data_IF_009477469643
#
_entry.id   IF_009477469643
#
_cell.length_a   1.000
_cell.length_b   1.000
_cell.length_c   1.000
_cell.angle_alpha   90.00
_cell.angle_beta   90.00
_cell.angle_gamma   90.00
#
_symmetry.space_group_name_H-M   'P 1'
#
loop_
_entity.id
_entity.type
_entity.pdbx_description
1 polymer ?
#
# COMPACT_ATOMS: atom_id res chain seq x y z
N UNK A 1 -18.53 -59.17 7.87
CA UNK A 1 -17.54 -58.33 7.04
C UNK A 1 -17.87 -57.07 7.60
N UNK A 2 -16.89 -56.51 8.34
CA UNK A 2 -16.69 -55.84 9.38
C UNK A 2 -16.22 -54.33 8.22
N UNK A 3 -16.39 -53.46 7.32
CA UNK A 3 -15.19 -52.70 7.28
C UNK A 3 -15.00 -51.66 8.01
N UNK A 4 -13.93 -51.22 8.26
CA UNK A 4 -13.64 -50.36 9.26
C UNK A 4 -13.08 -49.14 8.74
N UNK A 5 -14.05 -48.55 8.38
CA UNK A 5 -13.08 -46.73 7.85
C UNK A 5 -12.12 -46.38 8.67
N UNK A 6 -10.93 -46.31 7.87
CA UNK A 6 -9.34 -45.67 8.71
C UNK A 6 -10.27 -44.01 8.35
N UNK A 7 -10.12 -43.72 9.99
CA UNK A 7 -10.44 -41.94 10.21
C UNK A 7 -9.83 -40.99 8.76
N UNK A 8 -10.59 -40.72 7.88
CA UNK A 8 -9.19 -39.51 6.97
C UNK A 8 -8.79 -38.61 8.00
N UNK A 9 -7.65 -38.58 7.93
CA UNK A 9 -6.79 -37.99 8.69
C UNK A 9 -6.68 -36.62 7.88
N UNK A 10 -7.53 -35.31 8.78
CA UNK A 10 -7.38 -34.34 8.51
C UNK A 10 -6.20 -33.68 8.23
N UNK A 11 -5.98 -33.23 7.19
CA UNK A 11 -4.86 -32.43 6.85
C UNK A 11 -5.30 -31.07 7.56
N UNK A 12 -3.74 -30.76 8.43
CA UNK A 12 -3.60 -29.53 8.51
C UNK A 12 -3.94 -28.69 8.01
N UNK A 13 -4.58 -27.60 7.94
CA UNK A 13 -4.56 -26.62 7.33
C UNK A 13 -2.86 -25.91 6.53
N UNK A 14 -2.80 -26.00 5.39
CA UNK A 14 -1.16 -25.72 5.23
C UNK A 14 -0.72 -23.93 5.69
N UNK A 15 -0.08 -23.84 6.21
CA UNK A 15 0.34 -22.22 6.84
C UNK A 15 0.43 -20.76 6.23
N UNK A 16 -0.65 -20.18 6.56
CA UNK A 16 -0.87 -19.26 5.38
C UNK A 16 0.74 -18.29 5.05
N UNK A 17 0.95 -18.43 3.93
CA UNK A 17 2.14 -17.94 3.40
C UNK A 17 2.14 -16.41 3.24
N UNK A 18 0.39 -16.05 3.30
CA UNK A 18 0.38 -14.72 2.78
C UNK A 18 -0.37 -13.83 3.96
N UNK A 19 -0.36 -14.58 4.99
CA UNK A 19 -0.98 -13.95 6.32
C UNK A 19 0.28 -12.46 6.60
N UNK A 20 0.98 -12.87 6.09
CA UNK A 20 2.09 -11.60 6.61
C UNK A 20 1.80 -9.96 5.34
N UNK A 21 1.72 -10.73 4.30
CA UNK A 21 1.54 -9.72 2.60
C UNK A 21 0.30 -8.99 3.20
N UNK A 22 -0.99 -10.24 3.27
CA UNK A 22 -2.16 -9.33 3.87
C UNK A 22 -2.17 -8.04 5.07
N UNK A 23 -1.71 -8.49 5.96
CA UNK A 23 -1.33 -7.71 7.05
C UNK A 23 -0.90 -6.26 6.42
N UNK A 24 0.40 -6.45 5.92
CA UNK A 24 0.75 -5.08 5.47
C UNK A 24 0.26 -4.70 4.33
N UNK A 25 -0.45 -5.37 3.37
CA UNK A 25 -1.55 -4.39 2.82
C UNK A 25 -2.32 -4.00 3.56
N UNK A 26 -3.07 -4.75 4.03
CA UNK A 26 -4.32 -3.94 5.15
C UNK A 26 -3.86 -2.31 6.34
N UNK A 27 -2.60 -2.64 6.45
CA UNK A 27 -2.31 -1.50 7.12
C UNK A 27 -1.95 -0.31 6.29
N UNK A 28 -1.16 -0.87 5.15
CA UNK A 28 -0.78 0.74 4.21
C UNK A 28 -2.40 1.08 3.59
N UNK A 29 -3.16 -0.21 3.38
CA UNK A 29 -4.70 0.36 3.09
C UNK A 29 -5.09 1.38 3.73
N UNK A 30 -4.99 1.14 5.07
CA UNK A 30 -6.06 2.19 6.10
C UNK A 30 -5.04 3.17 6.08
N UNK A 31 -3.91 3.29 6.32
CA UNK A 31 -2.91 4.15 6.73
C UNK A 31 -3.09 5.11 5.09
N UNK A 32 -3.18 4.80 4.23
CA UNK A 32 -3.54 5.71 2.53
C UNK A 32 -4.72 6.74 2.85
N UNK A 33 -5.62 5.45 3.26
CA UNK A 33 -7.08 5.93 3.28
C UNK A 33 -6.85 7.25 4.41
N UNK A 34 -6.45 7.21 4.76
CA UNK A 34 -6.56 8.35 6.10
C UNK A 34 -5.83 9.79 5.79
N UNK A 35 -4.54 9.05 4.91
CA UNK A 35 -3.63 10.36 4.72
C UNK A 35 -4.96 11.16 3.29
N UNK A 36 -5.46 10.06 2.13
CA UNK A 36 -6.58 10.68 1.18
C UNK A 36 -7.26 11.66 1.57
N UNK A 37 -7.86 10.93 3.20
CA UNK A 37 -8.84 11.61 3.37
C UNK A 37 -8.52 13.49 3.97
N UNK A 38 -7.57 12.69 4.14
CA UNK A 38 -7.38 14.18 5.37
C UNK A 38 -6.20 15.49 3.95
N UNK A 39 -6.20 15.00 3.06
CA UNK A 39 -5.27 15.62 1.79
C UNK A 39 -6.83 15.91 0.84
N UNK A 40 -7.78 15.27 1.10
CA UNK A 40 -9.40 15.85 0.60
C UNK A 40 -9.76 17.33 1.33
N UNK A 41 -9.99 16.85 3.00
CA UNK A 41 -10.87 17.18 3.50
C UNK A 41 -10.05 18.50 4.50
N UNK A 42 -8.65 18.80 4.58
CA UNK A 42 -8.01 20.12 4.68
C UNK A 42 -6.89 20.47 4.02
N UNK A 43 -7.99 20.22 2.42
CA UNK A 43 -6.69 21.18 1.62
C UNK A 43 -6.23 22.03 1.53
N UNK A 44 -7.43 23.26 2.38
CA UNK A 44 -7.65 24.39 2.32
C UNK A 44 -6.18 24.95 3.37
N UNK A 45 -5.89 24.54 4.52
CA UNK A 45 -5.10 24.36 5.73
C UNK A 45 -3.86 23.99 5.23
N UNK A 46 -3.72 22.92 4.52
CA UNK A 46 -2.43 22.37 4.50
C UNK A 46 -2.05 23.06 3.18
N UNK A 47 -2.29 23.48 1.81
CA UNK A 47 -2.07 24.30 1.45
C UNK A 47 -1.46 25.68 1.63
N UNK A 48 -1.99 25.99 2.66
CA UNK A 48 -1.45 27.37 3.55
C UNK A 48 0.10 27.01 4.24
N UNK A 49 -0.30 25.72 4.66
CA UNK A 49 1.22 25.61 5.50
C UNK A 49 2.36 24.86 4.29
N UNK A 50 2.03 24.41 3.27
CA UNK A 50 3.03 23.49 2.33
C UNK A 50 3.42 24.48 0.97
N UNK A 51 2.38 25.32 0.94
CA UNK A 51 2.70 26.13 -0.41
C UNK A 51 1.90 25.40 -1.59
N UNK A 52 1.27 23.83 -1.23
CA UNK A 52 0.47 22.65 -2.28
C UNK A 52 -0.77 23.70 -2.59
N UNK A 53 -0.95 23.59 -3.77
CA UNK A 53 -2.14 24.47 -4.52
C UNK A 53 -3.24 23.22 -3.83
N UNK A 54 -4.26 23.57 -3.62
CA UNK A 54 -5.74 23.00 -3.18
C UNK A 54 -6.19 22.28 -4.18
N UNK A 55 -5.90 22.23 -5.54
CA UNK A 55 -6.54 21.39 -6.25
C UNK A 55 -5.77 19.92 -6.61
N UNK A 56 -4.14 20.47 -6.31
CA UNK A 56 -3.23 19.57 -6.44
C UNK A 56 -3.26 18.46 -4.92
N UNK A 57 -3.63 19.08 -3.50
CA UNK A 57 -4.07 18.56 -2.12
C UNK A 57 -5.34 17.53 -2.95
N UNK A 58 -6.22 17.86 -3.56
CA UNK A 58 -7.82 17.11 -3.65
C UNK A 58 -7.21 15.89 -4.77
N UNK A 59 -6.81 16.49 -5.64
CA UNK A 59 -6.69 15.23 -6.62
C UNK A 59 -5.31 14.32 -6.42
N UNK A 60 -4.44 14.25 -5.13
CA UNK A 60 -3.54 14.12 -4.91
C UNK A 60 -4.20 12.98 -3.42
N UNK A 61 -5.04 13.39 -3.10
CA UNK A 61 -6.10 12.49 -1.34
C UNK A 61 -6.66 11.80 -2.74
N UNK A 62 -7.50 12.39 -3.53
CA UNK A 62 -8.91 11.57 -4.66
C UNK A 62 -7.37 9.87 -4.80
N UNK A 63 -6.45 10.30 -5.19
CA UNK A 63 -5.60 9.31 -5.74
C UNK A 63 -5.18 8.37 -5.02
N UNK A 64 -4.92 8.46 -3.99
CA UNK A 64 -4.69 7.91 -2.27
C UNK A 64 -5.32 7.52 -1.91
N UNK A 65 -7.23 7.42 -2.16
CA UNK A 65 -8.42 6.93 -1.82
C UNK A 65 -8.24 5.70 -2.40
N UNK A 66 -8.64 5.86 -3.76
CA UNK A 66 -8.49 4.87 -5.24
C UNK A 66 -7.80 4.00 -4.92
N UNK A 67 -6.35 4.16 -4.90
CA UNK A 67 -5.26 3.16 -4.18
C UNK A 67 -5.38 2.25 -2.89
N UNK A 68 -5.85 2.91 -1.81
CA UNK A 68 -6.42 2.27 -0.79
C UNK A 68 -7.52 1.51 -1.17
N UNK A 69 -8.65 1.91 -1.83
CA UNK A 69 -9.52 0.91 -2.12
C UNK A 69 -8.94 -0.50 -2.58
N UNK A 70 -7.91 -0.27 -4.15
CA UNK A 70 -7.08 -1.77 -4.39
C UNK A 70 -6.39 -2.63 -3.43
N UNK A 71 -6.02 -1.52 -2.46
CA UNK A 71 -4.86 -2.57 -1.47
C UNK A 71 -6.24 -3.41 -1.09
N UNK A 72 -7.25 -2.84 -0.50
CA UNK A 72 -8.16 -3.38 0.43
C UNK A 72 -8.45 -4.41 -0.61
N UNK A 73 -8.98 -4.25 -1.20
CA UNK A 73 -9.61 -5.24 -2.50
C UNK A 73 -8.72 -6.28 -2.71
N UNK A 74 -7.31 -6.57 -2.83
CA UNK A 74 -6.32 -7.70 -3.07
C UNK A 74 -6.12 -8.16 -1.64
N UNK A 75 -5.94 -7.24 -0.61
CA UNK A 75 -5.65 -7.82 0.89
C UNK A 75 -6.74 -8.65 1.42
N UNK A 76 -8.33 -8.67 0.63
CA UNK A 76 -9.47 -9.79 0.44
C UNK A 76 -9.67 -10.81 -0.23
N UNK A 77 -8.22 -10.88 -1.44
CA UNK A 77 -8.23 -12.08 -1.84
C UNK A 77 -7.95 -13.23 -1.29
N UNK A 78 -8.97 -14.26 -1.32
CA UNK A 78 -8.53 -15.56 -0.62
C UNK A 78 -7.39 -16.35 -0.65
N UNK A 79 -6.72 -16.12 -1.75
CA UNK A 79 -5.67 -15.99 -2.63
C UNK A 79 -4.86 -15.32 -3.49
N UNK A 80 -3.69 -14.21 -2.58
CA UNK A 80 -3.24 -13.31 -3.33
C UNK A 80 -2.57 -13.49 -4.97
N UNK A 81 -3.17 -13.17 -5.86
CA UNK A 81 -2.23 -13.67 -7.08
C UNK A 81 -0.77 -13.05 -6.82
N UNK A 82 0.05 -13.64 -7.23
CA UNK A 82 1.91 -13.17 -7.39
C UNK A 82 1.71 -11.49 -7.93
N UNK A 83 0.85 -11.83 -9.44
CA UNK A 83 0.97 -11.11 -10.18
C UNK A 83 0.02 -9.38 -9.34
N UNK A 84 -0.85 -9.57 -8.65
CA UNK A 84 -0.95 -8.24 -8.12
C UNK A 84 -0.22 -8.15 -7.05
N UNK A 85 0.40 -8.85 -6.39
CA UNK A 85 1.51 -8.81 -5.25
C UNK A 85 2.86 -7.85 -6.04
N UNK A 86 3.23 -8.29 -7.60
CA UNK A 86 3.91 -7.55 -7.87
C UNK A 86 3.35 -5.81 -8.57
N UNK A 87 2.23 -5.94 -8.56
CA UNK A 87 1.96 -4.53 -8.94
C UNK A 87 1.94 -3.58 -8.30
N UNK A 88 1.03 -4.40 -7.32
CA UNK A 88 1.30 -3.11 -5.64
C UNK A 88 2.91 -2.79 -5.27
N UNK A 89 3.88 -3.72 -5.01
CA UNK A 89 5.12 -3.30 -5.06
C UNK A 89 5.57 -2.00 -6.15
N UNK A 90 5.45 -2.30 -7.58
CA UNK A 90 6.01 -1.58 -8.55
C UNK A 90 5.21 -0.20 -8.21
N UNK A 91 3.56 -0.04 -8.30
CA UNK A 91 2.90 1.12 -7.99
C UNK A 91 3.62 1.89 -6.88
N UNK A 92 3.77 1.17 -5.66
CA UNK A 92 4.33 2.16 -4.68
C UNK A 92 5.88 2.22 -4.57
N UNK A 93 6.09 1.38 -5.59
CA UNK A 93 7.84 1.99 -5.43
C UNK A 93 8.02 2.79 -6.51
N UNK A 94 7.10 3.36 -7.62
CA UNK A 94 6.57 4.75 -8.68
C UNK A 94 6.26 5.41 -7.84
N UNK A 95 5.06 5.59 -6.69
CA UNK A 95 4.78 6.67 -5.48
C UNK A 95 5.84 7.32 -4.70
N UNK A 96 6.53 6.18 -4.47
CA UNK A 96 7.93 6.89 -3.73
C UNK A 96 8.74 7.80 -4.22
N UNK A 97 9.31 7.42 -5.77
CA UNK A 97 10.11 7.62 -6.39
C UNK A 97 9.38 8.99 -6.87
N UNK A 98 8.20 9.12 -7.06
CA UNK A 98 7.01 10.33 -7.56
C UNK A 98 7.15 11.34 -6.36
N UNK A 99 7.34 10.82 -5.62
CA UNK A 99 6.94 11.80 -4.38
C UNK A 99 8.55 12.64 -3.95
N UNK A 100 9.39 11.79 -4.34
CA UNK A 100 10.58 12.77 -4.16
C UNK A 100 10.89 13.42 -5.87
N UNK A 101 10.36 13.17 -6.79
CA UNK A 101 10.37 13.95 -8.25
C UNK A 101 9.86 15.51 -7.76
N UNK A 102 8.53 15.07 -7.42
CA UNK A 102 7.70 16.44 -7.39
C UNK A 102 8.37 17.14 -6.48
N UNK A 103 8.70 16.61 -5.34
CA UNK A 103 9.57 17.52 -3.80
C UNK A 103 10.81 18.75 -4.57
N UNK A 104 11.42 18.19 -5.57
CA UNK A 104 12.53 18.81 -6.39
C UNK A 104 12.74 19.35 -7.31
N UNK A 105 11.70 18.54 -8.49
CA UNK A 105 10.95 19.33 -9.88
C UNK A 105 10.64 20.66 -10.21
N UNK A 106 10.49 21.19 -9.05
CA UNK A 106 9.53 22.55 -9.35
C UNK A 106 8.23 22.51 -9.95
N UNK A 107 7.81 21.22 -10.25
CA UNK A 107 6.51 20.76 -10.73
C UNK A 107 5.18 21.68 -9.87
N UNK A 108 5.12 21.70 -8.61
CA UNK A 108 4.45 21.96 -7.77
C UNK A 108 5.05 23.69 -6.72
N UNK A 109 4.72 23.71 -6.85
CA UNK A 109 4.82 25.36 -5.91
C UNK A 109 4.90 24.55 -4.48
N UNK A 110 6.00 24.63 -3.96
CA UNK A 110 5.77 23.89 -2.72
C UNK A 110 7.00 24.72 -1.24
N UNK A 111 6.39 24.86 0.02
CA UNK A 111 7.38 25.67 0.91
C UNK A 111 8.09 24.68 1.19
N UNK A 112 9.53 24.80 2.25
CA UNK A 112 10.01 23.94 2.94
C UNK A 112 9.11 22.75 3.34
N UNK A 113 8.08 23.14 4.01
CA UNK A 113 6.86 22.30 4.81
C UNK A 113 6.65 21.26 3.94
N UNK A 114 6.15 22.07 2.72
CA UNK A 114 5.06 21.10 1.46
C UNK A 114 6.88 19.81 1.05
N UNK A 115 7.84 20.45 1.04
CA UNK A 115 8.96 19.28 0.56
C UNK A 115 9.12 18.41 1.53
N UNK A 116 9.10 18.90 3.05
CA UNK A 116 9.14 17.47 3.86
C UNK A 116 8.13 16.67 3.94
N UNK A 117 6.65 17.71 3.70
CA UNK A 117 6.03 16.35 3.81
C UNK A 117 5.74 15.42 2.89
N UNK A 118 6.43 15.79 1.36
CA UNK A 118 6.49 14.61 0.47
C UNK A 118 7.78 14.00 0.62
N UNK A 119 8.65 14.34 1.18
CA UNK A 119 9.79 13.52 1.48
C UNK A 119 9.43 12.20 2.84
N UNK A 120 8.23 12.88 3.91
CA UNK A 120 7.55 11.63 4.92
C UNK A 120 6.76 10.72 3.94
N UNK A 121 6.11 11.29 2.56
CA UNK A 121 4.95 10.38 2.45
C UNK A 121 5.85 9.20 1.11
N UNK A 122 7.33 10.02 0.98
CA UNK A 122 7.71 8.86 0.27
C UNK A 122 8.77 7.67 1.32
N UNK A 123 8.77 8.41 2.19
CA UNK A 123 9.73 7.63 3.01
C UNK A 123 8.77 6.30 3.50
N UNK A 124 7.85 6.71 4.36
CA UNK A 124 6.38 5.62 4.47
C UNK A 124 6.07 4.53 3.35
N UNK A 125 6.04 5.36 2.05
CA UNK A 125 5.64 4.28 0.75
C UNK A 125 6.97 3.51 0.69
N UNK A 126 7.95 4.03 0.88
CA UNK A 126 9.17 3.01 0.31
C UNK A 126 9.36 1.72 1.44
N UNK A 127 8.96 2.63 2.84
CA UNK A 127 8.70 1.38 4.04
C UNK A 127 7.95 0.19 3.26
N UNK A 128 6.90 0.38 3.24
CA UNK A 128 5.39 -0.31 2.60
C UNK A 128 6.13 -1.10 1.75
N UNK A 129 6.52 -0.54 0.53
CA UNK A 129 6.95 -1.22 -1.11
C UNK A 129 8.02 -2.68 -0.28
N UNK A 130 9.20 -2.18 0.64
CA UNK A 130 10.13 -3.08 0.87
C UNK A 130 9.44 -4.56 1.65
N UNK A 131 8.27 -3.88 2.75
CA UNK A 131 7.92 -4.82 3.34
C UNK A 131 6.77 -5.98 2.67
N UNK A 132 6.18 -5.26 1.45
CA UNK A 132 5.19 -5.98 0.36
C UNK A 132 5.84 -6.94 -0.72
N UNK A 133 7.57 -6.25 -1.04
CA UNK A 133 8.30 -6.51 -1.36
C UNK A 133 8.78 -8.24 -0.42
N UNK A 134 8.89 -8.24 0.48
CA UNK A 134 9.29 -9.23 1.72
C UNK A 134 8.57 -10.53 1.61
N UNK A 135 6.93 -9.80 1.88
CA UNK A 135 6.19 -10.75 1.83
C UNK A 135 5.71 -11.26 0.96
N UNK A 136 6.39 -10.96 -0.76
CA UNK A 136 5.47 -11.68 -1.92
C UNK A 136 7.14 -12.46 -1.96
N UNK A 137 8.06 -12.13 -1.59
CA UNK A 137 9.37 -12.99 -1.44
C UNK A 137 9.17 -14.34 -0.78
N UNK A 138 8.67 -14.34 0.29
CA UNK A 138 8.26 -15.42 1.02
C UNK A 138 6.57 -16.49 0.68
N UNK A 139 6.06 -15.70 0.27
CA UNK A 139 4.80 -16.08 -0.62
C UNK A 139 5.51 -16.99 -1.68
N UNK A 140 6.11 -16.80 -2.81
CA UNK A 140 6.41 -17.15 -4.05
C UNK A 140 7.49 -18.11 -3.33
N UNK A 141 8.65 -18.26 -2.16
CA UNK A 141 9.13 -19.06 -1.89
C UNK A 141 8.59 -20.68 -1.55
N UNK A 142 7.50 -20.45 -0.73
CA UNK A 142 6.51 -21.65 -0.21
C UNK A 142 6.07 -22.00 -1.27
N UNK A 143 5.85 -22.00 -3.02
CA UNK A 143 5.59 -22.77 -3.44
C UNK A 143 6.48 -22.92 -4.98
N UNK A 144 7.49 -22.68 -4.40
CA UNK A 144 8.76 -23.47 -5.10
C UNK A 144 9.37 -24.48 -4.89
#
# INVERSE_FOLDING_TARGET
MTYTLAPSAATAPAPDTSSFLRLVLRVDSVSTAVMGLVLVAAAAPLGSLTGMPVAFAVAFGIFQLGGAGCLALIAGYPAIPPALARAVVAVNAACAVGCVVIAFADLVPLNGAGVVFLLIGAVIVAVYTALQYTGLRRMTAATA
#
